data_IF_321516577804
#
_entry.id   IF_321516577804
#
_cell.length_a   1.000
_cell.length_b   1.000
_cell.length_c   1.000
_cell.angle_alpha   90.00
_cell.angle_beta   90.00
_cell.angle_gamma   90.00
#
_symmetry.space_group_name_H-M   'P 1'
#
loop_
_entity.id
_entity.type
_entity.pdbx_description
1 polymer ?
#
# COMPACT_ATOMS: atom_id res chain seq x y z
N UNK A 1 -0.98 -26.10 -12.05
CA UNK A 1 -2.14 -25.69 -11.92
C UNK A 1 -2.09 -25.08 -10.72
N UNK A 2 -2.29 -23.20 -10.99
CA UNK A 2 -1.88 -22.59 -9.91
C UNK A 2 -1.11 -22.46 -8.87
N UNK A 3 0.29 -22.07 -8.71
CA UNK A 3 0.60 -22.04 -7.76
C UNK A 3 0.16 -20.82 -7.25
N UNK A 4 -1.33 -20.31 -5.95
CA UNK A 4 -1.36 -18.87 -5.57
C UNK A 4 -0.63 -18.79 -4.92
N UNK A 5 0.39 -17.87 -5.21
CA UNK A 5 1.62 -17.07 -4.61
C UNK A 5 0.84 -16.94 -3.18
N UNK A 6 1.07 -17.68 -2.33
CA UNK A 6 0.91 -17.60 -0.55
C UNK A 6 1.23 -16.47 0.02
N UNK A 7 1.80 -15.21 -0.82
CA UNK A 7 2.18 -14.32 -0.52
C UNK A 7 0.83 -13.43 -0.58
N UNK A 8 -0.20 -13.67 -1.67
CA UNK A 8 -1.26 -13.13 -1.81
C UNK A 8 -2.45 -13.31 -0.25
N UNK A 9 -1.98 -14.82 0.25
CA UNK A 9 -3.00 -15.13 1.22
C UNK A 9 -2.24 -14.53 2.97
N UNK A 10 -0.83 -13.86 3.03
CA UNK A 10 -0.48 -13.67 4.27
C UNK A 10 -0.39 -11.99 4.80
N UNK A 11 -1.05 -11.67 3.45
CA UNK A 11 -0.98 -10.15 3.16
C UNK A 11 0.59 -9.80 3.24
N UNK A 12 0.92 -8.09 2.84
CA UNK A 12 2.72 -7.83 2.70
C UNK A 12 2.76 -6.64 2.83
N UNK A 13 3.75 -6.16 2.96
CA UNK A 13 4.33 -4.59 2.63
C UNK A 13 4.03 -4.15 0.99
N UNK A 14 3.15 -3.38 0.62
CA UNK A 14 3.35 -2.58 -0.57
C UNK A 14 3.91 -1.25 -0.38
N UNK A 15 4.84 -0.51 -1.14
CA UNK A 15 5.27 1.13 -1.42
C UNK A 15 4.25 1.64 -1.57
N UNK A 16 4.06 2.81 -0.36
CA UNK A 16 2.72 3.53 -0.47
C UNK A 16 3.73 5.25 -0.85
N UNK A 17 4.47 5.17 -0.72
CA UNK A 17 5.49 6.29 -1.05
C UNK A 17 6.87 6.53 -1.61
N UNK A 18 6.81 6.73 -2.48
CA UNK A 18 8.49 6.24 -3.32
C UNK A 18 9.55 6.94 -3.07
N UNK A 19 10.68 6.17 -3.10
CA UNK A 19 12.18 6.75 -2.53
C UNK A 19 13.11 6.42 -3.18
N UNK A 20 14.14 7.19 -3.68
CA UNK A 20 15.04 6.87 -4.37
C UNK A 20 16.15 7.03 -3.07
N UNK A 21 17.21 5.89 -2.83
CA UNK A 21 18.29 5.79 -2.16
C UNK A 21 20.11 6.94 -2.59
N UNK A 22 20.25 7.63 -1.66
CA UNK A 22 20.80 8.08 -1.84
C UNK A 22 22.33 7.69 -2.70
N UNK A 23 22.30 6.97 -1.96
CA UNK A 23 23.24 5.26 -2.69
C UNK A 23 23.60 5.25 -4.06
N UNK A 24 22.63 5.43 -4.80
CA UNK A 24 22.10 5.02 -6.33
C UNK A 24 21.72 3.86 -6.26
N UNK A 25 21.11 3.07 -5.68
CA UNK A 25 19.95 1.57 -5.49
C UNK A 25 18.81 2.21 -6.49
N UNK A 26 18.27 1.13 -6.79
CA UNK A 26 16.86 1.47 -7.62
C UNK A 26 15.71 2.02 -6.62
N UNK A 27 15.21 2.86 -6.91
CA UNK A 27 14.13 3.32 -6.53
C UNK A 27 13.15 2.57 -5.97
N UNK A 28 12.19 2.66 -4.93
CA UNK A 28 11.01 2.37 -4.62
C UNK A 28 9.62 3.07 -5.40
N UNK A 29 9.23 2.07 -6.08
CA UNK A 29 8.31 2.53 -6.86
C UNK A 29 6.71 1.83 -6.17
N UNK A 30 6.00 3.17 -6.23
CA UNK A 30 4.38 3.24 -6.22
C UNK A 30 3.55 1.60 -6.30
N UNK A 31 3.16 0.64 -4.79
CA UNK A 31 2.78 -0.58 -5.67
C UNK A 31 3.61 -1.88 -5.59
N UNK A 32 4.59 -1.51 -5.28
CA UNK A 32 5.81 -2.24 -5.36
C UNK A 32 5.55 -3.25 -3.79
N UNK A 33 5.45 -4.49 -3.71
CA UNK A 33 5.53 -5.41 -3.31
C UNK A 33 7.18 -5.77 -2.39
N UNK A 34 7.35 -5.86 -1.31
CA UNK A 34 8.17 -5.34 -0.53
C UNK A 34 8.47 -6.54 0.85
N UNK A 35 9.33 -7.45 1.50
CA UNK A 35 9.62 -7.90 2.59
C UNK A 35 10.28 -7.23 3.58
N UNK A 36 9.49 -6.50 4.70
CA UNK A 36 9.59 -6.14 5.35
C UNK A 36 11.01 -7.07 6.70
N UNK A 37 12.01 -6.56 7.08
CA UNK A 37 12.76 -7.52 7.49
C UNK A 37 12.43 -6.12 9.24
N UNK A 38 12.42 -7.29 10.19
CA UNK A 38 12.55 -6.30 11.83
C UNK A 38 13.90 -6.08 12.12
N UNK A 39 14.03 -4.50 12.59
CA UNK A 39 15.51 -4.51 12.53
C UNK A 39 15.48 -3.85 13.95
N UNK A 40 14.35 -3.00 14.52
CA UNK A 40 13.93 -2.57 15.86
C UNK A 40 14.20 -1.22 15.31
N UNK A 41 14.39 -0.58 14.51
CA UNK A 41 13.77 0.82 14.28
C UNK A 41 12.31 1.02 13.75
N UNK A 42 11.83 2.10 14.57
CA UNK A 42 10.74 2.12 14.19
C UNK A 42 10.30 2.85 12.89
N UNK A 43 11.36 4.26 12.86
CA UNK A 43 11.53 5.24 11.47
C UNK A 43 12.06 4.85 10.42
N UNK A 44 12.85 3.48 10.25
CA UNK A 44 13.67 2.97 9.36
C UNK A 44 13.14 1.46 8.93
N UNK A 45 13.05 1.37 7.78
CA UNK A 45 12.78 -0.29 8.46
C UNK A 45 13.90 -0.92 6.76
N UNK A 46 14.43 -1.92 6.84
CA UNK A 46 15.35 -2.87 6.11
C UNK A 46 13.96 -3.85 5.07
N UNK A 47 14.29 -4.20 4.02
CA UNK A 47 13.36 -4.81 3.16
C UNK A 47 14.04 -5.61 1.76
N UNK A 48 13.26 -6.60 1.31
CA UNK A 48 13.51 -7.14 -0.14
C UNK A 48 12.54 -6.68 -0.98
N UNK A 49 12.86 -6.41 -2.28
CA UNK A 49 11.78 -6.43 -3.28
C UNK A 49 11.20 -8.04 -2.95
N UNK A 50 9.80 -8.24 -3.33
CA UNK A 50 9.10 -9.80 -3.56
C UNK A 50 10.02 -9.96 -5.06
N UNK A 51 10.07 -9.73 -6.13
CA UNK A 51 10.68 -9.67 -7.61
C UNK A 51 11.70 -9.59 -7.64
N UNK A 52 12.78 -9.11 -7.01
CA UNK A 52 14.19 -9.11 -6.87
C UNK A 52 15.05 -9.83 -6.84
N UNK A 53 15.29 -10.84 -7.56
CA UNK A 53 16.43 -11.85 -7.67
C UNK A 53 17.81 -11.69 -7.40
N UNK A 54 18.33 -10.31 -7.02
CA UNK A 54 19.69 -10.07 -6.09
C UNK A 54 19.65 -10.34 -4.54
N UNK A 55 18.54 -10.19 -4.11
CA UNK A 55 18.23 -9.88 -2.67
C UNK A 55 19.12 -8.92 -1.92
N UNK A 56 19.01 -8.10 -2.45
CA UNK A 56 19.97 -7.00 -2.44
C UNK A 56 18.66 -5.95 -1.07
N UNK A 57 19.30 -5.84 0.34
CA UNK A 57 19.01 -4.99 1.76
C UNK A 57 18.49 -4.04 0.89
N UNK A 58 17.00 -3.01 1.17
CA UNK A 58 17.43 -1.78 0.92
C UNK A 58 16.73 -1.47 2.14
N UNK A 59 17.56 0.38 2.51
CA UNK A 59 16.70 0.53 4.03
C UNK A 59 16.34 2.10 3.51
N UNK A 60 14.92 2.01 4.41
CA UNK A 60 14.10 3.03 3.87
C UNK A 60 13.35 3.37 4.71
N UNK A 61 12.63 4.79 4.47
CA UNK A 61 12.00 5.76 6.08
C UNK A 61 10.68 4.32 6.27
N UNK A 62 10.31 4.16 7.25
CA UNK A 62 9.33 3.24 7.68
C UNK A 62 7.58 3.81 6.71
N UNK A 63 7.79 5.12 6.70
CA UNK A 63 6.41 6.09 5.84
C UNK A 63 6.16 5.22 4.56
N UNK A 64 7.63 4.62 4.18
CA UNK A 64 7.43 4.31 2.39
C UNK A 64 6.45 2.92 1.84
N UNK A 65 6.20 2.78 3.44
CA UNK A 65 5.46 1.08 3.23
C UNK A 65 4.08 1.32 3.93
N UNK A 66 3.18 -0.04 3.28
CA UNK A 66 2.26 0.01 4.30
C UNK A 66 1.90 -1.89 4.32
N UNK A 67 1.46 -2.17 5.73
CA UNK A 67 0.74 -3.29 5.28
C UNK A 67 -0.55 -3.70 4.76
N UNK A 68 -0.65 -4.51 3.92
CA UNK A 68 -1.74 -4.89 2.78
C UNK A 68 -2.14 -5.91 3.42
N UNK A 69 -3.95 -6.02 4.03
CA UNK A 69 -4.46 -6.64 4.80
C UNK A 69 -4.88 -7.90 3.81
N UNK A 70 -4.78 -9.37 4.63
CA UNK A 70 -5.57 -10.62 3.04
C UNK A 70 -7.15 -9.54 2.37
N UNK A 71 -7.05 -10.09 0.83
CA UNK A 71 -7.94 -9.44 0.32
C UNK A 71 -8.47 -8.42 0.01
N UNK A 72 -7.26 -7.23 0.57
CA UNK A 72 -7.44 -5.89 0.09
C UNK A 72 -6.79 -5.58 -1.33
N UNK A 73 -7.02 -4.65 -1.69
CA UNK A 73 -6.32 -3.70 -3.11
C UNK A 73 -6.19 -2.53 -3.25
N UNK A 74 -4.80 -2.47 -3.20
CA UNK A 74 -3.66 -1.52 -2.82
C UNK A 74 -4.28 -0.51 -4.29
N UNK A 75 -4.91 1.01 -3.90
CA UNK A 75 -5.49 1.76 -4.70
C UNK A 75 -4.78 3.24 -4.88
N UNK A 76 -4.91 3.59 -6.07
CA UNK A 76 -4.34 4.97 -5.46
C UNK A 76 -5.76 6.37 -5.89
N UNK A 77 -5.88 7.13 -4.90
CA UNK A 77 -6.81 8.36 -5.03
C UNK A 77 -6.90 9.30 -6.06
N UNK A 78 -7.85 9.24 -7.10
CA UNK A 78 -7.41 9.74 -8.01
C UNK A 78 -7.90 11.67 -7.73
N UNK A 79 -8.79 11.66 -7.12
CA UNK A 79 -9.15 13.02 -6.82
C UNK A 79 -9.90 13.29 -5.23
N UNK A 80 -9.62 14.41 -4.76
CA UNK A 80 -9.58 14.64 -3.19
C UNK A 80 -11.04 14.41 -2.63
N UNK A 81 -11.02 13.51 -2.16
CA UNK A 81 -12.74 13.00 -1.20
C UNK A 81 -12.90 12.93 -0.06
N UNK A 82 -13.70 13.97 0.00
CA UNK A 82 -14.40 14.39 1.40
C UNK A 82 -15.68 13.21 2.09
N UNK A 83 -15.45 12.65 3.33
CA UNK A 83 -16.58 12.22 4.16
C UNK A 83 -16.97 12.64 5.26
N UNK A 84 -18.09 13.21 4.93
CA UNK A 84 -18.21 14.27 6.45
C UNK A 84 -18.39 13.40 7.88
N UNK A 85 -19.01 12.23 7.54
CA UNK A 85 -19.76 11.47 8.61
C UNK A 85 -18.65 11.26 9.59
N UNK A 86 -17.21 10.67 8.70
CA UNK A 86 -16.17 10.60 10.12
C UNK A 86 -15.29 11.60 10.04
N UNK A 87 -15.52 12.73 9.52
CA UNK A 87 -14.29 14.07 9.17
C UNK A 87 -13.23 13.80 8.23
N UNK A 88 -13.27 12.51 7.78
CA UNK A 88 -11.83 12.42 7.09
C UNK A 88 -11.86 13.03 5.67
N UNK A 89 -10.39 13.49 5.42
CA UNK A 89 -10.40 13.69 3.78
C UNK A 89 -9.26 13.03 3.33
N UNK A 90 -9.30 12.57 2.54
CA UNK A 90 -8.43 11.88 1.37
C UNK A 90 -7.83 12.82 0.26
N UNK A 91 -6.56 12.33 -0.13
CA UNK A 91 -5.76 13.23 -0.87
C UNK A 91 -5.96 12.74 -2.07
N UNK A 92 -5.84 13.34 -3.48
CA UNK A 92 -4.92 12.54 -4.66
C UNK A 92 -3.64 12.59 -4.81
N UNK A 93 -3.65 11.45 -5.22
CA UNK A 93 -2.32 10.51 -4.76
C UNK A 93 -1.98 9.91 -3.80
N UNK A 94 -3.07 10.06 -2.86
CA UNK A 94 -3.00 8.75 -1.53
C UNK A 94 -3.01 7.74 -1.97
N UNK A 95 -2.48 6.43 -1.29
CA UNK A 95 -2.37 5.07 -1.37
C UNK A 95 -3.71 4.79 -0.45
N UNK A 96 -4.60 4.11 -0.84
CA UNK A 96 -5.47 2.99 0.57
C UNK A 96 -5.90 2.05 -0.11
N UNK A 97 -6.29 1.14 0.83
CA UNK A 97 -6.16 -0.14 0.51
C UNK A 97 -7.95 -0.59 0.09
N UNK A 98 -8.91 -0.79 -0.71
CA UNK A 98 -9.77 -1.29 -1.10
C UNK A 98 -10.16 -2.48 -0.61
N UNK A 99 -11.23 -2.72 0.20
CA UNK A 99 -11.59 -4.27 0.26
C UNK A 99 -12.99 -4.51 -0.82
N UNK A 100 -13.08 -5.07 -1.93
CA UNK A 100 -13.22 -5.44 -2.96
C UNK A 100 -14.73 -6.08 -3.11
N UNK A 101 -14.98 -7.07 -2.14
CA UNK A 101 -16.16 -7.64 -1.69
C UNK A 101 -17.26 -6.51 -0.93
N UNK A 102 -16.41 -4.98 -0.66
CA UNK A 102 -17.51 -4.41 -0.07
C UNK A 102 -18.32 -3.76 -1.07
N UNK A 103 -17.90 -3.64 -2.51
CA UNK A 103 -18.47 -2.90 -3.33
C UNK A 103 -20.82 -3.16 -3.30
N UNK A 104 -20.68 -1.66 -2.89
CA UNK A 104 -22.48 -1.59 -2.94
C UNK A 104 -22.59 -0.31 -3.31
N UNK A 105 -23.51 0.38 -4.11
CA UNK A 105 -24.16 1.59 -4.69
C UNK A 105 -22.93 2.29 -5.20
N UNK A 106 -21.87 1.66 -6.24
CA UNK A 106 -20.49 2.24 -6.75
C UNK A 106 -19.40 2.94 -5.23
N UNK A 107 -20.00 2.80 -4.19
CA UNK A 107 -18.63 2.84 -3.56
C UNK A 107 -18.01 1.75 -2.30
N UNK A 108 -16.65 1.52 -2.30
CA UNK A 108 -15.79 0.73 -1.89
C UNK A 108 -15.48 0.89 -0.64
N UNK A 109 -15.51 0.12 0.79
CA UNK A 109 -14.89 0.71 1.60
C UNK A 109 -13.37 0.38 1.86
N UNK A 110 -12.86 1.83 2.05
CA UNK A 110 -11.52 1.44 1.99
C UNK A 110 -10.66 1.47 3.72
N UNK A 111 -9.35 1.30 3.42
CA UNK A 111 -8.71 1.07 4.71
C UNK A 111 -7.02 2.18 4.07
N UNK A 112 -7.05 3.64 5.30
CA UNK A 112 -5.77 4.12 4.58
C UNK A 112 -4.95 3.25 5.81
N UNK A 113 -3.71 3.84 4.75
CA UNK A 113 -2.16 3.43 6.07
C UNK A 113 -2.18 3.83 7.45
N UNK A 114 -3.34 4.65 7.87
CA UNK A 114 -3.50 5.02 9.52
C UNK A 114 -4.54 3.92 9.97
N UNK A 115 -5.06 3.23 9.38
CA UNK A 115 -6.25 2.16 9.77
C UNK A 115 -7.12 2.87 10.22
N UNK A 116 -7.68 4.28 9.61
CA UNK A 116 -9.20 4.78 9.16
C UNK A 116 -10.18 3.92 8.54
N UNK A 117 -10.91 3.66 8.24
CA UNK A 117 -11.94 3.17 7.18
C UNK A 117 -12.92 3.92 6.59
N UNK A 118 -13.19 4.12 5.48
CA UNK A 118 -14.30 5.27 4.92
C UNK A 118 -14.97 4.39 3.80
N UNK A 119 -16.07 4.80 3.62
CA UNK A 119 -16.56 4.71 1.78
C UNK A 119 -16.31 5.71 1.05
N UNK A 120 -15.72 4.89 -0.32
CA UNK A 120 -15.09 5.62 -1.18
C UNK A 120 -15.59 5.31 -2.35
N UNK A 121 -15.94 6.10 -3.50
CA UNK A 121 -16.43 6.18 -4.85
C UNK A 121 -15.49 5.38 -5.31
N UNK A 122 -15.99 4.26 -6.21
CA UNK A 122 -14.86 3.60 -6.81
C UNK A 122 -14.47 4.50 -8.04
N UNK A 123 -15.35 5.19 -8.53
CA UNK A 123 -14.62 6.03 -9.64
C UNK A 123 -13.87 7.25 -9.35
N UNK A 124 -13.29 6.96 -7.71
CA UNK A 124 -12.34 8.13 -7.20
C UNK A 124 -11.02 7.28 -7.11
N UNK A 125 -10.97 6.02 -7.65
CA UNK A 125 -9.62 5.08 -6.83
C UNK A 125 -8.87 4.86 -8.93
N UNK A 126 -7.91 4.19 -8.69
CA UNK A 126 -7.12 3.36 -9.73
C UNK A 126 -6.52 2.02 -8.84
N UNK A 127 -5.94 1.33 -9.85
CA UNK A 127 -4.76 0.80 -9.35
C UNK A 127 -3.42 1.40 -9.28
N UNK A 128 -2.60 0.99 -8.22
CA UNK A 128 -1.30 1.06 -7.86
C UNK A 128 -0.17 0.20 -8.37
#
# INVERSE_FOLDING_TARGET
LLDVDLSDLAGGYVVIHEYAPPNGAAPLVLGERVHVVDNGDPDWLHGFREHDRTERLLSFPATCVAMMLPGEQAMKILQNVAVPEIKLRLYRDQVVFAQPDSLHDGKVMIRTAHNAFAPCPLSSLALV
#
